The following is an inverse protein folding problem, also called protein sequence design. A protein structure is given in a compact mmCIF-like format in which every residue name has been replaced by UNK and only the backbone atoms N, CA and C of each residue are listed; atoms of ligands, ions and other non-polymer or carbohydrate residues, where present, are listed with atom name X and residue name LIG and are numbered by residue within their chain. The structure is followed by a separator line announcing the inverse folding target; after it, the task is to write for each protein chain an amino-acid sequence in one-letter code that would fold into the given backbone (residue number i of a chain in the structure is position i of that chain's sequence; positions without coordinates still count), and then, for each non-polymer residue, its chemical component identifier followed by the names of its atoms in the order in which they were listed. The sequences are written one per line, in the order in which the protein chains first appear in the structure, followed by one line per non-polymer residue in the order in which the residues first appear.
data_IF_190554718110
#
_entry.id   IF_190554718110
#
_cell.length_a   1.000
_cell.length_b   1.000
_cell.length_c   1.000
_cell.angle_alpha   90.00
_cell.angle_beta   90.00
_cell.angle_gamma   90.00
#
_symmetry.space_group_name_H-M   'P 1'
#
loop_
_entity.id
_entity.type
_entity.pdbx_description
1 polymer ?
#
# COMPACT_ATOMS: atom_id res chain seq x y z
N UNK A 1 -0.88 13.55 -5.95
CA UNK A 1 -1.39 11.75 -5.89
C UNK A 1 -1.41 11.08 -6.93
N UNK A 2 -1.23 10.04 -7.36
CA UNK A 2 -1.24 9.11 -8.25
C UNK A 2 -2.74 8.53 -8.55
N UNK A 3 -3.20 8.17 -9.20
CA UNK A 3 -4.06 7.86 -9.57
C UNK A 3 -4.55 6.64 -8.92
N UNK A 4 -3.50 5.48 -9.04
CA UNK A 4 -3.66 4.48 -8.65
C UNK A 4 -3.89 4.55 -6.83
N UNK A 5 -2.78 5.31 -6.28
CA UNK A 5 -2.54 5.66 -4.77
C UNK A 5 -4.03 6.15 -4.25
N UNK A 6 -4.61 6.81 -5.17
CA UNK A 6 -6.40 7.51 -5.13
C UNK A 6 -7.55 6.16 -4.33
N UNK A 7 -7.50 5.53 -5.79
CA UNK A 7 -7.90 4.20 -5.67
C UNK A 7 -7.89 3.23 -4.61
N UNK A 8 -6.42 2.79 -4.25
CA UNK A 8 -6.47 2.17 -3.21
C UNK A 8 -6.92 2.84 -2.04
N UNK A 9 -6.62 4.10 -1.56
CA UNK A 9 -6.95 4.69 -0.13
C UNK A 9 -8.77 5.22 -0.38
N UNK A 10 -9.04 5.15 -1.80
CA UNK A 10 -10.37 4.83 -1.68
C UNK A 10 -11.21 3.61 -1.12
N UNK A 11 -10.34 2.80 -1.55
CA UNK A 11 -10.90 1.41 -1.19
C UNK A 11 -10.86 1.38 0.33
N UNK A 12 -9.54 1.78 1.14
CA UNK A 12 -9.22 1.53 2.64
C UNK A 12 -10.19 2.61 3.52
N UNK A 13 -10.74 3.67 2.41
CA UNK A 13 -11.98 4.61 3.83
C UNK A 13 -13.36 3.81 3.94
N UNK A 14 -13.66 2.81 2.27
CA UNK A 14 -14.75 2.29 2.36
C UNK A 14 -14.86 1.51 3.20
N UNK A 15 -13.74 0.55 3.23
CA UNK A 15 -13.19 -0.64 4.17
C UNK A 15 -13.45 -0.08 5.95
N UNK A 16 -12.97 1.33 5.88
CA UNK A 16 -12.80 1.65 7.44
C UNK A 16 -14.44 1.47 7.98
N UNK A 17 -14.95 2.33 6.77
CA UNK A 17 -16.47 2.79 6.88
C UNK A 17 -17.29 1.38 7.14
N UNK A 18 -17.08 0.13 6.71
CA UNK A 18 -17.46 -1.44 7.00
C UNK A 18 -17.59 -1.68 8.05
N UNK A 19 -16.34 -1.46 9.06
CA UNK A 19 -16.17 -1.47 10.28
C UNK A 19 -16.63 -0.71 11.23
N UNK A 20 -17.01 0.30 11.04
CA UNK A 20 -17.92 1.59 11.13
C UNK A 20 -18.91 0.93 11.54
N UNK A 21 -19.56 0.64 10.40
CA UNK A 21 -20.78 0.17 10.38
C UNK A 21 -21.76 -1.22 11.18
N UNK A 22 -20.69 -1.63 11.32
CA UNK A 22 -20.58 -3.02 12.19
C UNK A 22 -20.94 -2.34 13.54
N UNK A 23 -20.09 -1.31 13.89
CA UNK A 23 -20.11 -0.92 15.36
C UNK A 23 -21.50 0.37 15.79
N UNK A 24 -22.04 0.37 14.52
CA UNK A 24 -23.88 0.87 14.86
C UNK A 24 -23.38 2.48 13.96
N UNK A 25 -22.16 2.94 13.56
CA UNK A 25 -21.86 4.24 12.75
C UNK A 25 -22.76 4.07 11.49
N UNK A 26 -22.99 5.55 11.21
CA UNK A 26 -23.91 5.43 9.85
C UNK A 26 -22.56 6.47 8.89
N UNK A 27 -22.24 6.40 7.85
CA UNK A 27 -21.21 6.33 6.68
C UNK A 27 -21.55 6.82 5.49
N UNK A 28 -21.04 8.12 5.32
CA UNK A 28 -21.58 8.92 4.12
C UNK A 28 -20.43 9.47 3.11
N UNK A 29 -20.28 8.72 2.34
CA UNK A 29 -18.90 9.34 1.31
C UNK A 29 -19.28 10.92 0.88
N UNK A 30 -18.37 11.20 0.91
CA UNK A 30 -17.86 12.61 -0.17
C UNK A 30 -17.32 13.39 -1.20
N UNK A 31 -18.42 13.45 -1.99
CA UNK A 31 -17.69 13.65 -3.19
C UNK A 31 -16.68 14.08 -4.00
N UNK A 32 -15.91 12.99 -4.52
CA UNK A 32 -14.37 13.81 -5.01
C UNK A 32 -13.60 14.26 -3.87
N UNK A 33 -13.49 13.75 -2.26
CA UNK A 33 -12.55 13.89 -1.38
C UNK A 33 -12.72 11.84 -0.88
N UNK A 34 -11.12 12.13 -0.47
CA UNK A 34 -11.13 11.00 0.27
C UNK A 34 -11.61 10.89 2.05
N UNK A 35 -13.29 11.62 1.95
CA UNK A 35 -13.83 11.77 3.41
C UNK A 35 -15.19 11.26 3.50
N UNK A 36 -15.36 11.13 4.26
CA UNK A 36 -16.90 9.82 4.98
C UNK A 36 -17.16 10.96 6.42
N UNK A 37 -18.39 11.46 6.29
CA UNK A 37 -18.95 11.72 7.24
C UNK A 37 -19.48 10.51 7.93
N UNK A 38 -19.12 10.54 9.67
CA UNK A 38 -19.38 9.27 10.21
C UNK A 38 -20.23 10.04 11.54
N UNK A 39 -21.68 9.19 11.75
CA UNK A 39 -22.24 9.28 12.36
C UNK A 39 -22.63 8.47 13.49
N UNK A 40 -23.17 8.48 15.14
CA UNK A 40 -23.84 7.83 15.70
C UNK A 40 -24.44 8.52 16.66
N UNK A 41 -25.92 8.37 17.14
CA UNK A 41 -26.49 8.48 18.11
C UNK A 41 -26.40 10.38 18.91
N UNK A 42 -26.60 11.19 17.14
CA UNK A 42 -26.52 12.42 17.24
C UNK A 42 -24.77 13.19 17.31
N UNK A 43 -23.85 12.30 17.28
CA UNK A 43 -22.23 13.20 17.11
C UNK A 43 -22.12 12.42 15.47
N UNK A 44 -21.58 13.65 14.96
CA UNK A 44 -21.14 13.96 13.78
C UNK A 44 -19.38 14.23 13.65
N UNK A 45 -19.19 12.98 12.99
CA UNK A 45 -17.43 13.37 12.75
C UNK A 45 -16.96 13.38 10.99
N UNK A 46 -16.17 13.51 10.97
CA UNK A 46 -15.41 13.56 9.31
C UNK A 46 -13.77 12.31 9.62
N UNK A 47 -14.39 11.58 9.08
CA UNK A 47 -13.13 10.39 8.46
C UNK A 47 -12.45 10.96 7.27
N UNK A 48 -11.40 11.31 7.38
CA UNK A 48 -10.27 11.62 5.92
C UNK A 48 -9.05 11.65 6.30
N UNK A 49 -8.78 11.27 4.89
CA UNK A 49 -7.18 11.23 4.54
C UNK A 49 -6.47 12.04 4.53
N UNK A 50 -5.08 12.45 5.51
CA UNK A 50 -4.22 13.52 5.51
C UNK A 50 -2.81 13.27 4.52
N UNK A 51 -2.63 13.62 3.65
CA UNK A 51 -1.46 14.30 2.62
C UNK A 51 -0.93 13.66 3.44
N UNK A 52 0.93 13.64 2.56
CA UNK A 52 2.47 14.07 3.66
C UNK A 52 2.28 15.13 3.88
N UNK A 53 2.79 15.34 5.07
CA UNK A 53 3.55 14.98 6.02
C UNK A 53 3.32 13.70 6.77
N UNK A 54 1.56 13.41 7.13
CA UNK A 54 1.26 12.95 8.15
C UNK A 54 0.46 11.08 7.43
N UNK A 55 0.03 11.42 6.13
CA UNK A 55 0.33 10.47 5.33
C UNK A 55 -0.93 9.12 6.18
N UNK A 56 -1.84 9.26 6.96
CA UNK A 56 -2.75 8.47 7.78
C UNK A 56 -4.14 9.02 7.56
N UNK A 57 -5.40 8.31 7.96
CA UNK A 57 -6.99 8.57 8.42
C UNK A 57 -7.00 9.36 9.49
N UNK A 58 -7.22 10.32 9.77
CA UNK A 58 -7.73 10.89 10.90
C UNK A 58 -9.24 11.42 11.24
N UNK A 59 -9.72 11.69 12.27
CA UNK A 59 -11.32 11.33 12.39
C UNK A 59 -11.43 13.04 13.11
N UNK A 60 -12.18 14.38 12.16
CA UNK A 60 -12.30 15.41 12.94
C UNK A 60 -13.71 15.34 13.20
N UNK A 61 -14.25 16.60 14.25
CA UNK A 61 -13.16 17.94 15.07
C UNK A 61 -11.61 16.75 15.67
N UNK A 62 -10.67 17.16 16.08
CA UNK A 62 -9.99 17.22 16.93
C UNK A 62 -10.38 17.45 18.85
N UNK A 63 -11.26 16.67 18.52
CA UNK A 63 -11.80 17.09 19.99
C UNK A 63 -11.20 15.14 21.03
N UNK A 64 -11.14 16.08 22.17
CA UNK A 64 -10.88 14.82 23.57
C UNK A 64 -12.03 14.06 23.53
N UNK A 65 -13.33 13.98 22.87
CA UNK A 65 -14.77 13.18 23.22
C UNK A 65 -14.61 11.89 22.97
N UNK A 66 -15.06 10.65 24.33
CA UNK A 66 -14.75 9.49 23.88
C UNK A 66 -15.40 8.60 22.31
N UNK A 67 -16.38 9.23 22.29
CA UNK A 67 -16.78 8.96 20.79
C UNK A 67 -16.14 8.88 20.09
N UNK A 68 -15.11 9.69 19.81
CA UNK A 68 -13.88 10.15 18.91
C UNK A 68 -12.98 9.00 18.65
N UNK A 69 -11.99 8.98 20.56
CA UNK A 69 -11.34 8.19 21.09
C UNK A 69 -11.47 6.72 19.94
N UNK A 70 -13.46 6.47 20.50
CA UNK A 70 -13.40 5.11 19.58
C UNK A 70 -13.41 4.77 18.47
N UNK A 71 -13.66 5.40 17.41
CA UNK A 71 -13.71 5.69 16.52
C UNK A 71 -12.30 5.47 15.75
N UNK A 72 -11.02 6.56 16.37
CA UNK A 72 -9.96 5.96 16.24
C UNK A 72 -9.00 4.85 16.48
N UNK A 73 -9.92 4.10 17.64
CA UNK A 73 -9.78 3.17 17.95
C UNK A 73 -9.87 1.86 17.12
N UNK A 74 -11.39 2.38 16.52
CA UNK A 74 -11.20 1.03 15.49
C UNK A 74 -10.77 1.06 14.27
N UNK A 75 -10.63 2.09 13.83
CA UNK A 75 -9.89 2.63 12.62
C UNK A 75 -8.36 2.26 12.55
N UNK A 76 -7.26 2.27 13.81
CA UNK A 76 -6.23 2.06 13.81
C UNK A 76 -5.90 0.68 14.32
N UNK A 77 -7.15 -0.17 14.22
CA UNK A 77 -7.23 -1.52 15.03
C UNK A 77 -7.77 -2.10 13.33
N UNK A 78 -8.64 -1.85 12.63
CA UNK A 78 -8.98 -1.97 11.01
C UNK A 78 -7.51 -1.91 10.33
N UNK A 79 -6.63 -0.86 10.48
CA UNK A 79 -5.29 -1.06 9.59
C UNK A 79 -4.30 -2.33 10.29
N UNK A 80 -4.32 -2.13 11.61
CA UNK A 80 -3.68 -2.81 11.71
C UNK A 80 -3.87 -4.64 11.17
N UNK A 81 -5.18 -5.06 11.36
CA UNK A 81 -5.81 -5.96 10.78
C UNK A 81 -5.45 -5.94 9.47
N UNK A 82 -5.98 -5.12 8.69
CA UNK A 82 -5.32 -5.33 7.22
C UNK A 82 -3.47 -5.13 6.83
N UNK A 83 -2.69 -5.21 7.81
CA UNK A 83 -1.52 -5.08 7.97
C UNK A 83 -0.96 -6.54 8.17
N UNK A 84 -2.07 -6.83 9.11
CA UNK A 84 -1.65 -8.28 10.10
C UNK A 84 -2.14 -9.55 8.71
N UNK A 85 -3.07 -9.21 8.08
CA UNK A 85 -4.00 -9.45 7.37
C UNK A 85 -2.86 -9.89 5.95
N UNK A 86 -2.57 -9.13 5.73
CA UNK A 86 -1.66 -8.69 4.52
C UNK A 86 -0.23 -10.06 4.67
N UNK A 87 0.26 -9.34 5.87
CA UNK A 87 1.26 -10.97 6.36
C UNK A 87 0.78 -12.54 6.40
N UNK A 88 -0.17 -12.64 6.57
CA UNK A 88 -0.70 -13.74 6.59
C UNK A 88 -1.16 -14.63 5.63
N UNK A 89 -1.63 -13.44 4.59
CA UNK A 89 -1.81 -13.84 2.98
C UNK A 89 -0.35 -13.93 2.24
N UNK A 90 0.65 -14.04 2.66
CA UNK A 90 1.84 -13.90 1.88
C UNK A 90 1.95 -15.11 1.46
N UNK A 91 1.57 -15.66 1.03
CA UNK A 91 1.63 -16.67 -0.20
C UNK A 91 0.82 -15.72 -1.33
N UNK A 92 1.68 -14.94 -2.40
CA UNK A 92 1.27 -14.84 -3.46
C UNK A 92 0.56 -13.15 -3.45
N UNK A 93 0.90 -12.09 -2.58
CA UNK A 93 0.62 -10.63 -3.15
C UNK A 93 1.93 -10.31 -3.67
N UNK A 94 2.87 -9.84 -4.39
CA UNK A 94 4.01 -9.14 -4.98
C UNK A 94 3.73 -7.65 -4.92
N UNK A 95 4.03 -6.59 -4.39
CA UNK A 95 3.64 -5.44 -4.39
C UNK A 95 3.60 -5.23 -5.50
N UNK A 96 2.11 -4.54 -5.89
CA UNK A 96 1.22 -4.35 -7.22
C UNK A 96 2.80 -3.22 -8.25
N UNK A 97 3.16 -2.49 -7.71
CA UNK A 97 4.31 -1.53 -8.57
C UNK A 97 5.46 -2.78 -8.78
N UNK A 98 5.75 -3.94 -8.68
CA UNK A 98 6.23 -4.78 -9.20
C UNK A 98 5.79 -5.24 -10.78
N UNK A 99 4.32 -5.40 -10.52
CA UNK A 99 3.81 -5.65 -11.69
C UNK A 99 3.99 -4.51 -13.43
N UNK A 100 4.23 -3.86 -12.61
CA UNK A 100 4.25 -2.59 -13.89
C UNK A 100 5.79 -2.65 -14.04
N UNK A 101 6.56 -3.37 -14.02
CA UNK A 101 8.29 -3.17 -14.34
C UNK A 101 8.57 -4.92 -14.28
N UNK A 102 7.93 -5.24 -15.88
CA UNK A 102 8.66 -6.19 -15.94
C UNK A 102 10.13 -7.15 -16.47
N UNK A 103 11.00 -5.98 -16.28
CA UNK A 103 12.42 -6.18 -16.72
C UNK A 103 13.18 -6.21 -15.48
N UNK A 104 13.35 -7.29 -14.97
CA UNK A 104 14.07 -7.76 -13.88
C UNK A 104 15.80 -8.11 -14.25
N UNK A 105 16.25 -7.53 -12.99
CA UNK A 105 17.67 -7.94 -13.08
C UNK A 105 18.30 -9.10 -12.04
N UNK A 106 18.87 -10.43 -12.27
CA UNK A 106 18.59 -11.00 -11.23
C UNK A 106 20.11 -11.37 -11.08
N UNK A 107 20.35 -11.79 -9.99
CA UNK A 107 22.04 -12.26 -9.78
C UNK A 107 21.75 -13.90 -9.62
N UNK A 108 22.69 -14.69 -10.11
CA UNK A 108 23.09 -16.31 -10.49
C UNK A 108 24.25 -16.34 -9.62
N UNK A 109 23.64 -17.27 -8.55
CA UNK A 109 25.11 -17.99 -7.36
C UNK A 109 24.90 -19.34 -8.04
N UNK A 110 26.61 -19.70 -7.39
CA UNK A 110 27.07 -20.73 -7.91
C UNK A 110 26.56 -22.38 -7.71
N UNK A 111 25.19 -22.33 -7.01
CA UNK A 111 24.57 -23.50 -6.62
C UNK A 111 23.30 -23.80 -7.36
N UNK A 112 22.84 -22.28 -8.43
CA UNK A 112 21.61 -22.71 -9.46
C UNK A 112 20.57 -21.98 -8.60
N UNK A 113 21.16 -21.20 -7.87
CA UNK A 113 19.94 -20.53 -7.00
C UNK A 113 20.20 -19.00 -7.95
N UNK A 114 18.86 -18.18 -7.87
CA UNK A 114 19.03 -16.57 -8.02
C UNK A 114 18.42 -16.02 -7.18
N UNK A 115 18.23 -14.77 -7.20
CA UNK A 115 18.01 -13.83 -6.40
C UNK A 115 17.44 -12.59 -7.41
N UNK A 116 15.78 -12.01 -7.34
CA UNK A 116 15.99 -10.60 -7.34
C UNK A 116 16.66 -9.52 -7.12
N UNK A 117 17.29 -8.91 -8.30
CA UNK A 117 18.44 -7.59 -7.31
C UNK A 117 17.65 -6.24 -7.80
N UNK A 118 16.69 -5.85 -8.96
CA UNK A 118 15.80 -5.11 -8.98
C UNK A 118 14.73 -4.58 -10.24
N UNK A 119 13.84 -4.36 -10.66
CA UNK A 119 13.27 -4.15 -11.16
C UNK A 119 12.76 -3.15 -12.56
N UNK A 120 12.56 -2.59 -13.19
CA UNK A 120 12.74 -1.82 -14.61
C UNK A 120 11.54 -1.91 -14.98
N UNK A 121 10.79 -0.81 -15.59
CA UNK A 121 10.14 -0.20 -16.87
C UNK A 121 10.11 -0.55 -18.03
N UNK A 122 11.56 -0.54 -18.47
CA UNK A 122 11.87 -0.33 -20.08
C UNK A 122 13.26 -1.72 -19.79
N UNK A 123 13.05 -2.30 -20.80
CA UNK A 123 14.56 -3.15 -20.85
C UNK A 123 15.78 -2.12 -20.74
N UNK A 124 15.92 -1.05 -21.40
CA UNK A 124 17.15 -0.49 -21.49
C UNK A 124 17.99 -0.17 -19.99
N UNK A 125 17.27 0.60 -19.62
CA UNK A 125 17.59 0.86 -17.88
C UNK A 125 17.67 -0.23 -17.35
N UNK A 126 16.87 -1.52 -17.32
CA UNK A 126 17.78 -2.78 -16.88
C UNK A 126 19.22 -2.98 -17.33
N UNK A 127 19.69 -2.84 -18.41
CA UNK A 127 20.86 -2.94 -19.17
C UNK A 127 21.78 -2.50 -18.75
N UNK A 128 21.33 -0.91 -19.08
CA UNK A 128 22.24 -0.04 -18.09
C UNK A 128 22.71 0.01 -16.74
N UNK A 129 21.44 -0.44 -15.65
CA UNK A 129 21.92 -0.48 -14.49
C UNK A 129 22.74 -2.15 -14.52
N UNK A 130 22.19 -2.85 -15.43
CA UNK A 130 23.73 -4.07 -15.04
C UNK A 130 24.84 -3.77 -15.52
N UNK A 131 25.22 -3.12 -16.44
CA UNK A 131 26.56 -2.79 -16.53
C UNK A 131 27.23 -2.24 -15.37
N UNK A 132 26.65 -0.92 -14.70
CA UNK A 132 26.92 -0.29 -13.48
C UNK A 132 27.30 -1.86 -12.29
N UNK A 133 26.33 -2.79 -11.98
CA UNK A 133 26.64 -3.85 -10.88
C UNK A 133 27.57 -4.60 -11.66
N UNK A 134 28.11 -4.91 -13.21
CA UNK A 134 29.19 -5.83 -13.96
C UNK A 134 30.60 -5.16 -13.15
N UNK A 135 30.95 -3.65 -13.20
CA UNK A 135 31.34 -2.71 -12.87
C UNK A 135 32.18 -2.91 -11.37
N UNK A 136 30.82 -2.77 -10.20
CA UNK A 136 31.45 -3.05 -9.46
C UNK A 136 31.12 -4.26 -8.77
N UNK A 137 30.73 -5.54 -8.63
CA UNK A 137 30.96 -6.43 -9.09
C UNK A 137 31.38 -7.79 -10.13
N UNK A 138 32.62 -7.77 -10.25
CA UNK A 138 33.09 -8.30 -11.44
C UNK A 138 32.90 -9.70 -11.76
N UNK A 139 33.28 -10.17 -10.43
CA UNK A 139 32.65 -11.93 -10.29
C UNK A 139 31.31 -12.19 -9.97
N UNK A 140 30.46 -11.52 -10.19
CA UNK A 140 28.86 -11.43 -10.45
C UNK A 140 28.39 -11.98 -11.22
N UNK A 141 27.53 -13.05 -11.35
CA UNK A 141 26.70 -12.89 -12.62
C UNK A 141 25.39 -12.32 -12.67
N UNK A 142 25.25 -11.58 -13.91
CA UNK A 142 24.02 -10.93 -13.51
C UNK A 142 23.20 -10.74 -15.07
N UNK A 143 21.46 -10.95 -14.94
CA UNK A 143 21.01 -11.14 -16.17
C UNK A 143 19.19 -10.79 -15.91
N UNK A 144 19.11 -9.82 -17.45
CA UNK A 144 17.98 -9.21 -17.73
C UNK A 144 16.68 -10.41 -17.65
N UNK A 145 15.86 -10.49 -17.41
CA UNK A 145 15.04 -11.52 -18.00
C UNK A 145 13.62 -10.75 -17.58
N UNK A 146 12.93 -11.25 -18.45
CA UNK A 146 11.36 -10.38 -18.38
C UNK A 146 10.39 -11.56 -17.38
N UNK A 147 10.23 -10.11 -16.85
CA UNK A 147 9.03 -11.59 -15.67
C UNK A 147 7.96 -10.59 -15.32
N UNK A 148 7.04 -11.08 -16.03
CA UNK A 148 5.59 -9.97 -15.87
C UNK A 148 4.86 -10.65 -14.69
N UNK A 149 4.68 -11.65 -14.14
CA UNK A 149 4.33 -12.06 -12.81
C UNK A 149 4.87 -11.96 -11.26
N UNK A 150 6.46 -12.21 -11.70
CA UNK A 150 6.97 -12.04 -10.46
C UNK A 150 6.53 -13.42 -9.24
N UNK A 151 7.04 -14.23 -9.30
CA UNK A 151 7.06 -15.40 -8.62
C UNK A 151 7.93 -15.04 -7.26
#
# INVERSE_FOLDING_TARGET
MKHSHWLRLTQEGENLCLVLREQGYQCFKQVRRLSWKVSKHGDSYLLTYLPAPISSWTVLPNNASPAREQILSLVSNALKKEELGTLRSSSAIQPRDELTRPWVIVRLLSDARRYTVARFYNRQDAHDHKRVLSRFMPAAEFEVVFDPWGD
#
